data_IF_804663586014
#
_entry.id   IF_804663586014
#
_cell.length_a   1.000
_cell.length_b   1.000
_cell.length_c   1.000
_cell.angle_alpha   90.00
_cell.angle_beta   90.00
_cell.angle_gamma   90.00
#
_symmetry.space_group_name_H-M   'P 1'
#
loop_
_entity.id
_entity.type
_entity.pdbx_description
1 polymer ?
#
# COMPACT_ATOMS: atom_id res chain seq x y z
N UNK A 1 5.33 -18.26 24.67
CA UNK A 1 4.63 -17.25 23.25
C UNK A 1 4.84 -18.31 22.28
N UNK A 2 5.63 -19.44 22.00
CA UNK A 2 5.61 -20.73 21.53
C UNK A 2 4.61 -21.53 21.21
N UNK A 3 3.58 -21.77 22.10
CA UNK A 3 2.27 -22.77 21.97
C UNK A 3 1.68 -22.61 20.88
N UNK A 4 1.48 -20.94 20.82
CA UNK A 4 0.12 -20.05 20.10
C UNK A 4 0.03 -20.42 18.71
N UNK A 5 1.58 -20.17 18.22
CA UNK A 5 2.13 -19.94 17.10
C UNK A 5 2.01 -21.91 16.45
N UNK A 6 2.09 -22.78 17.35
CA UNK A 6 2.32 -23.79 16.56
C UNK A 6 0.97 -24.79 16.92
N UNK A 7 -0.05 -23.90 17.65
CA UNK A 7 -1.76 -24.21 17.19
C UNK A 7 -2.19 -23.61 16.16
N UNK A 8 -1.61 -22.40 15.68
CA UNK A 8 -1.87 -22.08 14.34
C UNK A 8 -1.78 -23.23 12.99
N UNK A 9 -0.42 -23.26 12.91
CA UNK A 9 0.01 -24.06 11.87
C UNK A 9 -0.38 -25.34 11.35
N UNK A 10 -1.06 -25.86 12.55
CA UNK A 10 -1.60 -26.92 13.06
C UNK A 10 -3.17 -27.09 12.30
N UNK A 11 -3.77 -25.64 12.77
CA UNK A 11 -5.34 -25.42 12.15
C UNK A 11 -5.22 -25.21 10.65
N UNK A 12 -3.98 -24.60 10.33
CA UNK A 12 -3.97 -24.31 8.58
C UNK A 12 -3.74 -25.61 7.76
N UNK A 13 -3.09 -26.47 8.35
CA UNK A 13 -2.62 -27.70 8.04
C UNK A 13 -3.90 -28.66 8.05
N UNK A 14 -4.92 -28.89 9.21
CA UNK A 14 -5.93 -29.22 9.39
C UNK A 14 -7.26 -28.90 7.98
N UNK A 15 -7.02 -27.28 7.78
CA UNK A 15 -8.09 -27.02 7.10
C UNK A 15 -7.44 -27.10 5.39
N UNK A 16 -6.20 -27.19 5.13
CA UNK A 16 -6.01 -27.66 3.59
C UNK A 16 -6.02 -29.34 3.68
N UNK A 17 -6.32 -29.90 4.55
CA UNK A 17 -6.43 -31.28 4.84
C UNK A 17 -7.37 -31.75 4.34
N UNK A 18 -8.48 -31.26 5.26
CA UNK A 18 -9.70 -31.02 5.04
C UNK A 18 -10.49 -30.51 3.69
N UNK A 19 -9.95 -29.62 2.64
CA UNK A 19 -10.36 -29.12 1.63
C UNK A 19 -10.05 -30.17 0.69
N UNK A 20 -9.39 -30.88 0.45
CA UNK A 20 -9.14 -32.06 -0.67
C UNK A 20 -9.80 -33.18 -0.03
N UNK A 21 -11.40 -33.39 -1.03
CA UNK A 21 -11.93 -33.83 -0.99
C UNK A 21 -11.33 -35.11 -2.08
N UNK A 22 -10.50 -35.22 -2.55
CA UNK A 22 -10.03 -36.70 -3.49
C UNK A 22 -9.72 -37.72 -2.38
N UNK A 23 -9.18 -37.07 -1.43
CA UNK A 23 -8.66 -38.34 0.17
C UNK A 23 -9.38 -38.16 0.67
N UNK A 24 -9.70 -39.41 1.53
CA UNK A 24 -10.37 -39.59 2.48
C UNK A 24 -9.10 -39.08 3.94
N UNK A 25 -9.72 -38.75 4.86
CA UNK A 25 -8.72 -38.25 6.03
C UNK A 25 -8.97 -39.03 7.37
N UNK A 26 -8.55 -39.94 7.97
CA UNK A 26 -8.39 -39.92 9.25
C UNK A 26 -7.64 -39.53 9.90
N UNK A 27 -8.12 -39.46 11.31
CA UNK A 27 -7.15 -39.12 12.64
C UNK A 27 -5.84 -38.88 13.18
N UNK A 28 -5.47 -39.81 12.13
CA UNK A 28 -4.09 -40.57 12.09
C UNK A 28 -3.46 -39.83 10.90
N UNK A 29 -3.99 -39.53 9.84
CA UNK A 29 -3.34 -38.80 8.44
C UNK A 29 -3.05 -37.53 9.01
N UNK A 30 -4.23 -37.04 9.72
CA UNK A 30 -4.27 -35.22 10.11
C UNK A 30 -3.61 -34.83 11.56
N UNK A 31 -2.90 -36.09 12.04
CA UNK A 31 -2.14 -36.15 12.83
C UNK A 31 -0.56 -36.17 12.21
N UNK A 32 -0.29 -36.75 11.42
CA UNK A 32 1.00 -37.02 10.35
C UNK A 32 1.21 -35.85 9.87
N UNK A 33 0.18 -35.41 8.94
CA UNK A 33 0.24 -34.09 8.46
C UNK A 33 0.60 -32.97 8.96
N UNK A 34 -0.08 -32.52 10.17
CA UNK A 34 0.50 -31.43 10.80
C UNK A 34 1.68 -31.86 11.26
N UNK A 35 2.33 -32.93 12.48
CA UNK A 35 3.64 -33.26 12.76
C UNK A 35 4.96 -33.16 11.61
N UNK A 36 4.28 -33.57 10.42
CA UNK A 36 5.32 -32.70 9.36
C UNK A 36 5.33 -31.21 9.10
N UNK A 37 4.31 -30.76 9.08
CA UNK A 37 3.98 -29.20 8.83
C UNK A 37 4.84 -28.48 10.01
N UNK A 38 4.96 -28.75 11.23
CA UNK A 38 5.37 -28.56 12.50
C UNK A 38 7.10 -28.92 12.26
N UNK A 39 7.31 -30.36 11.81
CA UNK A 39 8.83 -30.49 11.10
C UNK A 39 9.35 -29.77 10.15
N UNK A 40 8.70 -28.95 9.25
CA UNK A 40 9.62 -28.18 8.14
C UNK A 40 9.32 -26.76 8.86
N UNK A 41 9.02 -26.10 9.86
CA UNK A 41 8.36 -24.95 10.10
C UNK A 41 9.57 -24.99 11.36
N UNK A 42 9.83 -26.10 12.45
CA UNK A 42 10.78 -25.69 13.29
C UNK A 42 12.09 -26.27 13.49
N UNK A 43 12.31 -27.59 12.14
CA UNK A 43 13.37 -27.82 11.95
C UNK A 43 13.74 -29.09 13.03
N UNK A 44 13.21 -29.41 13.84
CA UNK A 44 12.73 -30.74 14.86
C UNK A 44 11.60 -31.62 14.70
N UNK A 45 12.50 -33.22 14.95
CA UNK A 45 11.20 -33.63 15.36
C UNK A 45 10.15 -33.37 16.63
N UNK A 46 9.11 -33.22 16.36
CA UNK A 46 7.80 -32.99 17.08
C UNK A 46 6.53 -33.35 16.59
N UNK A 47 6.38 -34.85 17.29
CA UNK A 47 5.15 -35.86 16.83
C UNK A 47 3.82 -35.11 17.66
N UNK A 48 2.90 -34.91 16.72
CA UNK A 48 1.44 -34.24 17.26
C UNK A 48 0.40 -35.50 17.82
N UNK A 49 0.16 -34.91 19.41
CA UNK A 49 -0.44 -36.35 19.49
C UNK A 49 -1.88 -36.30 19.41
N UNK A 50 -2.68 -37.67 19.13
CA UNK A 50 -3.67 -37.68 19.17
C UNK A 50 -4.94 -36.76 19.88
N UNK A 51 -4.60 -36.81 20.80
CA UNK A 51 -5.46 -35.70 21.88
C UNK A 51 -4.95 -34.35 21.50
N UNK A 52 -4.21 -33.90 21.06
CA UNK A 52 -3.84 -32.38 20.66
C UNK A 52 -4.45 -32.03 19.37
N UNK A 53 -4.20 -33.07 18.18
CA UNK A 53 -5.33 -33.26 16.96
C UNK A 53 -6.82 -32.95 17.12
N UNK A 54 -7.22 -34.02 18.13
CA UNK A 54 -8.55 -33.62 18.61
C UNK A 54 -9.22 -32.58 19.62
N UNK A 55 -8.25 -31.82 20.25
CA UNK A 55 -8.60 -30.43 20.92
C UNK A 55 -8.54 -29.14 19.66
N UNK A 56 -7.82 -29.44 19.04
CA UNK A 56 -7.63 -28.81 17.54
C UNK A 56 -9.04 -28.80 16.86
N UNK A 57 -9.18 -29.45 16.75
CA UNK A 57 -10.72 -30.06 15.80
C UNK A 57 -11.85 -29.39 16.64
N UNK A 58 -11.93 -30.03 17.95
CA UNK A 58 -12.68 -29.11 18.66
C UNK A 58 -12.91 -27.62 18.67
N UNK A 59 -11.70 -26.98 18.85
CA UNK A 59 -11.39 -25.63 18.73
C UNK A 59 -11.97 -24.79 17.68
N UNK A 60 -11.54 -25.54 16.80
CA UNK A 60 -12.33 -24.93 15.15
C UNK A 60 -13.18 -25.69 14.54
N UNK A 61 -13.90 -26.43 15.09
CA UNK A 61 -15.81 -26.59 15.32
C UNK A 61 -16.18 -25.04 16.42
N UNK A 62 -15.36 -24.89 17.94
CA UNK A 62 -16.23 -23.71 18.30
C UNK A 62 -16.33 -22.44 17.82
N UNK A 63 -16.71 -21.59 18.46
CA UNK A 63 -17.32 -19.94 18.28
C UNK A 63 -15.92 -19.12 19.08
N UNK A 64 -14.71 -19.97 19.63
CA UNK A 64 -13.37 -19.36 20.62
C UNK A 64 -12.93 -18.72 19.58
N UNK A 65 -12.24 -19.20 18.31
CA UNK A 65 -11.51 -18.82 17.22
C UNK A 65 -12.12 -17.92 16.10
N UNK A 66 -13.74 -17.81 16.20
CA UNK A 66 -14.23 -17.14 14.96
C UNK A 66 -14.77 -18.03 13.95
N UNK A 67 -13.79 -19.15 14.04
CA UNK A 67 -14.18 -20.36 12.62
C UNK A 67 -15.20 -20.79 12.21
N UNK A 68 -15.98 -21.31 13.36
CA UNK A 68 -16.87 -22.28 13.29
C UNK A 68 -16.86 -23.05 12.23
N UNK A 69 -15.93 -24.12 12.12
CA UNK A 69 -15.81 -24.91 11.21
C UNK A 69 -16.82 -25.92 11.00
N UNK A 70 -17.36 -26.05 9.90
CA UNK A 70 -18.55 -27.33 9.66
C UNK A 70 -17.91 -28.93 9.77
N UNK A 71 -16.68 -29.07 10.40
CA UNK A 71 -16.23 -30.34 10.65
C UNK A 71 -17.31 -31.50 10.66
N UNK A 72 -17.55 -32.84 9.96
CA UNK A 72 -18.13 -33.82 10.18
C UNK A 72 -17.16 -35.09 10.28
N UNK A 73 -18.07 -36.30 10.76
CA UNK A 73 -17.43 -37.10 10.71
C UNK A 73 -18.23 -38.28 10.44
N UNK A 74 -17.78 -38.96 9.03
CA UNK A 74 -18.78 -39.72 8.31
C UNK A 74 -18.10 -41.49 8.45
N UNK A 75 -18.22 -42.62 8.36
CA UNK A 75 -17.95 -43.44 7.99
C UNK A 75 -17.19 -44.13 9.22
N UNK A 76 -18.13 -43.55 10.43
CA UNK A 76 -17.60 -43.48 11.60
C UNK A 76 -15.60 -43.28 12.52
N UNK A 77 -15.28 -43.00 11.10
CA UNK A 77 -13.64 -42.40 11.12
C UNK A 77 -13.54 -41.18 10.43
N UNK A 78 -13.43 -40.92 9.05
CA UNK A 78 -12.88 -40.39 8.45
C UNK A 78 -14.12 -38.32 8.79
N UNK A 79 -12.97 -37.83 8.25
CA UNK A 79 -13.10 -36.22 8.61
C UNK A 79 -13.25 -35.31 7.48
N UNK A 80 -14.41 -34.83 6.98
CA UNK A 80 -14.30 -33.78 5.86
C UNK A 80 -15.09 -32.05 6.64
N UNK A 81 -14.80 -31.56 6.01
CA UNK A 81 -15.82 -29.97 5.98
C UNK A 81 -17.49 -30.78 5.47
N UNK A 82 -18.64 -30.32 6.24
CA UNK A 82 -20.18 -30.41 5.77
C UNK A 82 -20.27 -29.57 4.45
N UNK A 83 -19.37 -28.21 4.50
CA UNK A 83 -19.21 -26.88 3.43
C UNK A 83 -18.05 -26.97 2.45
N UNK A 84 -18.09 -27.51 1.21
CA UNK A 84 -17.39 -27.87 0.49
C UNK A 84 -16.43 -26.84 -0.51
N UNK A 85 -16.88 -25.78 -0.01
CA UNK A 85 -16.03 -24.26 -0.27
C UNK A 85 -15.52 -23.26 0.96
N UNK A 86 -15.88 -24.52 2.09
CA UNK A 86 -14.80 -23.72 3.20
C UNK A 86 -13.50 -23.59 3.37
N UNK A 87 -13.03 -22.77 4.32
CA UNK A 87 -12.14 -22.64 4.40
C UNK A 87 -11.71 -21.14 5.87
N UNK A 88 -10.68 -21.72 6.38
CA UNK A 88 -10.40 -21.36 7.47
C UNK A 88 -9.79 -19.66 7.35
N UNK A 89 -9.30 -19.28 6.36
CA UNK A 89 -8.82 -18.66 5.27
C UNK A 89 -9.47 -17.46 4.64
N UNK A 90 -10.36 -17.68 4.78
CA UNK A 90 -11.72 -16.55 4.07
C UNK A 90 -12.80 -16.60 5.14
N UNK A 91 -12.20 -16.07 6.43
CA UNK A 91 -12.70 -15.38 7.76
C UNK A 91 -13.73 -14.00 6.89
N UNK A 92 -14.97 -14.07 6.72
CA UNK A 92 -15.61 -12.91 6.23
C UNK A 92 -15.57 -12.51 8.12
N UNK A 93 -15.55 -11.15 7.92
CA UNK A 93 -15.62 -10.41 9.41
C UNK A 93 -16.78 -10.68 10.27
N UNK A 94 -16.32 -11.55 11.72
CA UNK A 94 -17.42 -11.63 12.29
C UNK A 94 -18.16 -10.53 12.76
N UNK A 95 -19.73 -11.38 13.34
CA UNK A 95 -20.32 -9.78 13.91
C UNK A 95 -19.86 -9.30 15.22
N UNK A 96 -18.90 -10.16 16.02
CA UNK A 96 -18.31 -9.01 16.63
C UNK A 96 -17.16 -8.24 16.11
N UNK A 97 -16.97 -8.55 15.62
CA UNK A 97 -15.49 -7.76 14.50
C UNK A 97 -16.28 -6.70 13.96
N UNK A 98 -17.28 -6.92 13.43
CA UNK A 98 -18.14 -5.54 12.84
C UNK A 98 -18.77 -4.68 13.68
N UNK A 99 -19.09 -5.18 15.01
CA UNK A 99 -19.39 -4.32 16.04
C UNK A 99 -18.71 -3.63 17.12
N UNK A 100 -17.36 -4.13 17.09
CA UNK A 100 -16.42 -3.08 17.43
C UNK A 100 -15.83 -2.42 16.29
N UNK A 101 -15.85 -2.74 15.17
CA UNK A 101 -15.34 -1.85 14.20
C UNK A 101 -16.63 -0.62 13.76
N UNK A 102 -17.54 -0.89 13.86
CA UNK A 102 -18.95 0.34 14.24
C UNK A 102 -18.64 1.00 15.76
N UNK A 103 -18.47 0.49 16.64
CA UNK A 103 -18.37 1.53 17.73
C UNK A 103 -16.62 2.19 17.86
N UNK A 104 -16.00 1.42 17.17
CA UNK A 104 -14.90 2.39 17.25
C UNK A 104 -15.19 3.83 16.04
N UNK A 105 -15.38 3.46 14.77
CA UNK A 105 -16.11 3.98 13.78
C UNK A 105 -17.15 5.04 14.77
N UNK A 106 -18.25 4.89 15.34
CA UNK A 106 -18.98 5.84 16.15
C UNK A 106 -17.42 6.71 17.19
N UNK A 107 -16.92 6.23 17.69
CA UNK A 107 -15.62 6.86 18.86
C UNK A 107 -15.20 7.78 17.73
N UNK A 108 -14.71 7.53 16.88
CA UNK A 108 -14.00 8.51 15.95
C UNK A 108 -14.75 9.95 15.37
N UNK A 109 -16.34 9.35 15.30
CA UNK A 109 -17.56 10.26 14.51
C UNK A 109 -17.18 11.35 15.86
N UNK A 110 -17.13 10.94 17.17
CA UNK A 110 -17.15 11.88 17.99
C UNK A 110 -15.85 13.56 18.17
N UNK A 111 -15.10 12.90 17.30
CA UNK A 111 -14.08 14.01 17.38
C UNK A 111 -14.30 15.02 15.80
N UNK A 112 -15.43 14.35 15.33
CA UNK A 112 -16.03 15.71 14.20
C UNK A 112 -16.28 17.34 14.57
N UNK A 113 -16.09 17.91 15.77
CA UNK A 113 -16.37 18.92 15.81
C UNK A 113 -14.60 19.30 15.95
N UNK A 114 -14.02 19.16 16.17
CA UNK A 114 -12.41 19.60 15.37
C UNK A 114 -12.58 19.84 14.12
N UNK A 115 -12.11 21.32 13.78
CA UNK A 115 -11.68 21.81 12.60
C UNK A 115 -10.93 21.20 11.95
N UNK A 116 -10.56 20.35 12.23
CA UNK A 116 -9.54 19.85 11.62
C UNK A 116 -9.58 18.57 10.78
N UNK A 117 -10.83 18.03 10.19
CA UNK A 117 -11.45 16.44 9.91
C UNK A 117 -12.25 16.89 8.95
N UNK A 118 -12.38 17.62 7.83
CA UNK A 118 -13.03 17.73 7.14
C UNK A 118 -12.53 16.38 6.13
N UNK A 119 -11.08 15.86 5.81
CA UNK A 119 -10.62 14.90 5.18
C UNK A 119 -10.48 13.95 5.82
N UNK A 120 -10.83 13.44 7.15
CA UNK A 120 -11.50 12.43 7.79
C UNK A 120 -12.56 12.15 7.49
N UNK A 121 -13.88 12.96 7.32
CA UNK A 121 -15.25 12.60 7.36
C UNK A 121 -15.54 11.96 5.75
N UNK A 122 -14.98 11.78 5.51
CA UNK A 122 -14.85 11.13 3.70
C UNK A 122 -14.03 9.55 4.27
N UNK A 123 -13.61 9.84 4.86
CA UNK A 123 -12.46 8.05 5.32
C UNK A 123 -13.46 7.23 5.27
N UNK A 124 -14.13 8.38 7.01
CA UNK A 124 -14.93 7.73 8.22
C UNK A 124 -16.17 6.74 7.42
N UNK A 125 -16.92 7.87 5.89
CA UNK A 125 -17.71 7.43 5.18
C UNK A 125 -17.84 6.36 4.59
N UNK A 126 -16.42 6.14 4.05
CA UNK A 126 -15.85 5.05 3.10
C UNK A 126 -15.61 3.87 3.80
N UNK A 127 -15.59 4.28 5.25
CA UNK A 127 -14.89 3.02 6.46
C UNK A 127 -16.44 1.98 6.37
N UNK A 128 -17.50 3.29 7.00
CA UNK A 128 -18.70 2.66 6.79
C UNK A 128 -19.66 1.67 5.83
N UNK A 129 -19.18 2.32 4.54
CA UNK A 129 -19.75 1.67 3.34
C UNK A 129 -19.17 0.46 3.52
N UNK A 130 -18.10 0.12 3.53
CA UNK A 130 -17.29 -1.03 3.37
C UNK A 130 -17.77 -2.21 4.89
N UNK A 131 -18.02 -1.71 5.61
CA UNK A 131 -18.78 -2.09 6.98
C UNK A 131 -20.17 -2.45 6.82
N UNK A 132 -20.75 -1.60 5.84
CA UNK A 132 -22.47 -1.70 5.52
C UNK A 132 -22.46 -2.93 4.40
N UNK A 133 -21.60 -2.73 3.44
CA UNK A 133 -21.39 -4.19 2.32
C UNK A 133 -21.70 -5.02 2.83
N UNK A 134 -20.57 -5.31 4.19
CA UNK A 134 -19.98 -6.64 4.31
C UNK A 134 -21.01 -7.58 5.70
N UNK A 135 -21.69 -6.30 6.05
CA UNK A 135 -23.16 -6.66 6.97
C UNK A 135 -24.30 -7.33 6.02
N UNK A 136 -24.54 -6.43 5.25
CA UNK A 136 -25.90 -6.84 4.33
C UNK A 136 -25.35 -7.50 3.06
N UNK A 137 -24.43 -8.04 2.86
CA UNK A 137 -23.82 -9.03 1.69
C UNK A 137 -24.51 -8.08 -0.04
N UNK A 138 -24.12 -6.98 0.59
CA UNK A 138 -24.51 -5.51 -0.79
C UNK A 138 -22.99 -5.25 -1.08
N UNK A 139 -22.91 -4.82 -2.87
CA UNK A 139 -21.93 -4.86 -2.92
C UNK A 139 -21.21 -3.37 -2.45
N UNK A 140 -19.98 -2.58 -1.94
CA UNK A 140 -19.68 -1.34 -1.51
C UNK A 140 -20.41 -0.38 -2.77
N UNK A 141 -20.59 0.76 -2.49
CA UNK A 141 -21.11 1.86 -2.86
C UNK A 141 -19.86 2.91 -2.64
N UNK A 142 -18.60 2.74 -1.97
CA UNK A 142 -17.66 3.60 -2.55
C UNK A 142 -16.60 2.81 -2.72
N UNK A 143 -16.09 3.01 -4.29
CA UNK A 143 -14.89 2.01 -4.50
C UNK A 143 -13.37 2.81 -4.12
N UNK A 144 -12.35 2.38 -3.67
CA UNK A 144 -11.07 3.03 -3.50
C UNK A 144 -10.16 2.21 -4.94
N UNK A 145 -9.23 2.54 -5.05
CA UNK A 145 -8.23 2.53 -6.18
C UNK A 145 -7.35 1.39 -5.11
N UNK A 146 -7.18 0.43 -5.07
CA UNK A 146 -5.72 -0.29 -4.37
C UNK A 146 -5.09 -0.67 -4.88
N UNK A 147 -3.98 -0.69 -4.53
CA UNK A 147 -2.78 -1.56 -5.18
C UNK A 147 -2.29 -2.61 -3.98
N UNK A 148 -3.44 -3.56 -4.79
CA UNK A 148 -3.16 -5.15 -3.91
C UNK A 148 -1.57 -5.88 -3.74
N UNK A 149 -0.63 -5.12 -4.68
CA UNK A 149 1.26 -5.11 -4.90
C UNK A 149 1.62 -4.56 -3.98
N UNK A 150 0.74 -3.41 -3.54
CA UNK A 150 2.06 -2.53 -2.94
C UNK A 150 2.63 -3.07 -1.82
N UNK A 151 4.04 -3.27 -2.28
CA UNK A 151 5.36 -3.72 -0.29
C UNK A 151 5.65 -2.86 0.27
N UNK A 152 5.82 -3.41 1.71
CA UNK A 152 6.55 -2.68 1.97
C UNK A 152 5.71 -1.70 3.10
N UNK A 153 4.60 -2.03 3.00
CA UNK A 153 3.79 -1.53 4.08
C UNK A 153 3.93 -1.86 5.51
N UNK A 154 4.13 -2.91 5.63
CA UNK A 154 4.54 -3.24 6.91
C UNK A 154 5.78 -2.84 7.54
N UNK A 155 6.52 -2.04 6.47
CA UNK A 155 7.19 -0.92 7.51
C UNK A 155 7.11 0.46 8.03
N UNK A 156 5.86 0.72 7.50
CA UNK A 156 5.01 2.32 7.74
C UNK A 156 5.12 2.60 9.25
N UNK A 157 4.66 1.58 10.13
CA UNK A 157 4.96 2.00 11.53
C UNK A 157 6.22 2.26 12.26
N UNK A 158 7.09 0.95 12.16
CA UNK A 158 8.23 1.24 12.39
C UNK A 158 9.01 2.44 11.77
N UNK A 159 8.86 2.66 10.76
CA UNK A 159 9.56 4.18 10.25
C UNK A 159 8.97 5.67 10.47
N UNK A 160 7.69 5.24 10.81
CA UNK A 160 6.55 5.99 11.94
C UNK A 160 7.17 6.29 12.78
N UNK A 161 7.74 5.69 14.02
CA UNK A 161 7.93 5.46 15.36
C UNK A 161 9.55 5.43 15.50
N UNK A 162 10.42 5.38 14.34
CA UNK A 162 11.37 5.74 13.99
C UNK A 162 11.74 7.36 13.67
N UNK A 163 10.47 8.17 13.07
CA UNK A 163 10.67 9.59 13.04
C UNK A 163 10.62 10.30 13.96
N UNK A 164 9.11 10.07 14.94
CA UNK A 164 8.55 10.52 16.25
C UNK A 164 9.93 11.12 17.23
N UNK A 165 10.48 9.40 17.16
CA UNK A 165 11.48 9.70 18.39
C UNK A 165 13.07 9.99 18.24
N UNK A 166 12.95 10.44 16.85
CA UNK A 166 14.43 11.04 16.17
C UNK A 166 15.33 9.57 16.37
N UNK A 167 15.12 8.88 15.69
CA UNK A 167 16.16 7.60 15.82
C UNK A 167 16.62 7.34 14.06
N UNK A 168 17.60 7.16 14.64
CA UNK A 168 18.11 6.69 12.82
C UNK A 168 17.88 5.25 12.77
N UNK A 169 18.21 5.04 11.23
CA UNK A 169 17.59 3.96 10.72
C UNK A 169 18.65 3.17 10.29
N UNK A 170 19.00 1.82 9.90
CA UNK A 170 19.82 1.44 8.97
C UNK A 170 19.04 0.51 7.99
N UNK A 171 18.72 0.81 6.47
CA UNK A 171 18.26 0.48 5.85
C UNK A 171 18.63 -0.21 4.68
N UNK A 172 18.28 -1.61 4.34
CA UNK A 172 18.97 -2.58 3.55
C UNK A 172 17.95 -2.48 2.00
N UNK A 173 18.00 -1.75 1.00
CA UNK A 173 17.25 -1.16 0.28
C UNK A 173 18.18 -1.37 -1.25
N UNK A 174 17.03 -2.00 -1.78
CA UNK A 174 17.09 -2.52 -3.33
C UNK A 174 16.71 -1.46 -4.64
N UNK A 175 17.41 -0.78 -4.86
CA UNK A 175 16.67 -0.06 -6.04
C UNK A 175 16.46 -0.98 -7.28
N UNK A 176 15.34 -0.32 -8.20
CA UNK A 176 15.21 -1.09 -9.38
C UNK A 176 16.58 -1.30 -10.35
N UNK A 177 17.50 -0.25 -10.21
CA UNK A 177 18.86 -0.11 -11.08
C UNK A 177 19.55 -0.54 -10.88
N UNK A 178 19.58 -1.48 -9.26
CA UNK A 178 20.65 -1.80 -8.70
C UNK A 178 20.31 -2.99 -8.57
N UNK A 179 21.91 -4.18 -9.02
CA UNK A 179 21.33 -6.09 -9.01
C UNK A 179 21.27 -6.65 -7.94
N UNK A 180 22.17 -6.01 -6.21
CA UNK A 180 22.24 -6.14 -5.12
C UNK A 180 21.74 -5.07 -4.09
N UNK A 181 21.13 -5.24 -3.20
CA UNK A 181 20.59 -4.36 -2.20
C UNK A 181 21.49 -3.91 -1.64
N UNK A 182 21.76 -2.47 -1.08
CA UNK A 182 22.48 -1.94 -0.43
C UNK A 182 22.11 -1.08 1.18
N UNK A 183 22.79 -1.70 2.02
CA UNK A 183 22.77 -1.44 3.64
C UNK A 183 23.57 -0.08 3.67
N UNK A 184 22.16 1.03 4.00
CA UNK A 184 23.28 2.34 4.47
C UNK A 184 22.63 2.95 5.60
N UNK A 185 22.81 3.68 6.31
CA UNK A 185 22.68 4.67 7.37
C UNK A 185 21.42 5.64 6.89
N UNK A 186 20.44 5.68 6.99
CA UNK A 186 19.04 6.63 6.94
C UNK A 186 18.73 7.50 8.25
N UNK A 187 18.54 9.13 7.90
CA UNK A 187 18.09 10.14 8.90
C UNK A 187 16.74 10.07 8.66
N UNK A 188 15.57 9.42 9.11
CA UNK A 188 14.31 9.73 8.53
C UNK A 188 13.62 10.78 9.07
N UNK A 189 13.12 12.21 7.88
CA UNK A 189 12.13 12.78 8.58
C UNK A 189 10.52 12.72 8.11
N UNK A 190 10.39 12.16 7.30
CA UNK A 190 8.78 12.60 7.08
C UNK A 190 8.57 10.97 6.27
N UNK A 191 7.32 10.38 6.19
CA UNK A 191 6.28 9.97 5.03
C UNK A 191 5.46 10.75 4.28
N UNK A 192 5.88 10.35 3.07
CA UNK A 192 4.67 11.14 2.54
C UNK A 192 4.30 10.01 1.43
N UNK A 193 2.92 10.06 0.98
CA UNK A 193 2.10 9.12 0.02
C UNK A 193 2.13 9.70 -0.93
N UNK A 194 2.58 9.36 -2.48
CA UNK A 194 2.01 9.85 -3.61
C UNK A 194 1.82 8.73 -4.29
N UNK A 195 0.41 8.96 -5.16
CA UNK A 195 -0.05 8.07 -6.46
C UNK A 195 -0.48 6.45 -5.59
N UNK A 196 -0.66 6.60 -4.67
CA UNK A 196 -0.64 4.96 -3.87
C UNK A 196 0.25 4.18 -3.77
N UNK A 197 1.96 4.96 -3.17
CA UNK A 197 3.34 4.76 -2.73
C UNK A 197 3.02 5.41 -2.07
N UNK A 198 4.13 4.88 -0.99
CA UNK A 198 4.51 5.49 0.25
C UNK A 198 6.02 5.75 -0.13
N UNK A 199 6.69 6.72 0.31
CA UNK A 199 7.86 7.28 0.20
C UNK A 199 8.68 7.50 1.78
N UNK A 200 9.63 7.11 2.02
CA UNK A 200 10.45 7.77 3.30
C UNK A 200 11.48 8.98 2.55
N UNK A 201 11.28 9.85 3.36
CA UNK A 201 11.95 11.09 2.74
C UNK A 201 13.30 11.50 3.43
N UNK A 202 14.39 11.70 3.63
CA UNK A 202 15.28 11.39 4.55
C UNK A 202 17.04 12.10 3.92
N UNK A 203 17.75 11.87 4.70
CA UNK A 203 18.93 11.70 4.53
C UNK A 203 19.73 10.78 5.11
N UNK A 204 20.65 10.73 3.76
CA UNK A 204 21.98 9.35 4.54
C UNK A 204 22.64 9.78 5.16
N UNK A 205 23.59 11.26 4.93
CA UNK A 205 24.39 11.91 5.74
C UNK A 205 24.11 13.60 5.93
N UNK A 206 24.64 13.89 7.17
CA UNK A 206 23.79 15.85 7.04
C UNK A 206 24.56 16.29 5.73
N UNK A 207 26.01 16.17 4.76
CA UNK A 207 26.35 16.82 4.19
C UNK A 207 25.50 16.76 2.81
N UNK A 208 24.72 15.53 2.73
CA UNK A 208 24.07 15.09 1.37
C UNK A 208 23.02 15.97 1.61
N UNK A 209 22.13 15.79 0.08
CA UNK A 209 21.09 16.65 -0.20
C UNK A 209 19.78 15.29 -0.06
N UNK A 210 18.41 15.94 0.60
CA UNK A 210 17.35 14.84 0.89
C UNK A 210 17.18 14.18 -0.02
N UNK A 211 16.93 12.51 0.21
CA UNK A 211 16.15 11.81 -0.87
C UNK A 211 15.04 11.31 -0.57
N UNK A 212 14.66 11.13 -1.45
CA UNK A 212 12.84 10.24 -1.38
C UNK A 212 13.27 8.80 -1.29
N UNK A 213 12.87 7.88 -0.76
CA UNK A 213 13.10 6.45 -0.66
C UNK A 213 11.82 5.12 -0.90
N UNK A 214 11.15 4.88 -1.77
CA UNK A 214 9.94 4.15 -1.90
C UNK A 214 10.12 2.89 -1.39
N UNK A 215 9.12 2.81 -0.46
CA UNK A 215 9.38 1.95 0.65
C UNK A 215 8.61 0.27 0.48
N UNK A 216 8.21 0.39 -1.33
CA UNK A 216 8.32 -0.89 -1.45
C UNK A 216 9.60 -1.60 -2.16
N UNK A 217 10.74 -0.93 -1.83
CA UNK A 217 12.23 -1.39 -2.37
C UNK A 217 12.94 -1.75 -1.38
N UNK A 218 12.10 -1.14 0.01
CA UNK A 218 12.73 -1.40 1.42
C UNK A 218 12.60 -3.22 2.05
N UNK A 219 14.13 -4.07 2.18
CA UNK A 219 14.13 -5.47 1.94
C UNK A 219 14.02 -5.55 3.83
N UNK A 220 15.05 -4.97 4.58
CA UNK A 220 14.66 -4.85 6.17
C UNK A 220 15.05 -3.34 7.06
N UNK A 221 14.18 -2.94 8.23
CA UNK A 221 14.77 -1.80 8.54
C UNK A 221 15.45 -2.51 9.90
N UNK A 222 16.60 -1.49 10.80
CA UNK A 222 16.67 -1.46 11.92
C UNK A 222 17.26 -0.47 12.42
N UNK A 223 17.44 -0.23 14.05
CA UNK A 223 17.47 0.30 14.61
C UNK A 223 18.62 1.40 14.81
N UNK A 224 19.69 1.99 14.92
CA UNK A 224 20.96 2.77 15.28
C UNK A 224 20.86 3.95 16.17
N UNK A 225 21.49 3.17 17.49
CA UNK A 225 21.01 4.06 18.56
C UNK A 225 23.08 4.18 18.18
N UNK A 226 23.52 4.29 17.72
CA UNK A 226 24.94 4.77 17.74
C UNK A 226 25.62 6.14 17.27
N UNK A 227 24.77 6.63 16.11
CA UNK A 227 24.27 7.45 15.26
C UNK A 227 23.59 8.83 15.77
N UNK A 228 24.05 9.86 15.90
CA UNK A 228 23.04 10.90 16.32
C UNK A 228 22.23 11.10 15.35
N UNK A 229 21.09 11.77 15.52
CA UNK A 229 19.75 12.19 14.71
C UNK A 229 20.07 13.38 14.01
N UNK A 230 20.50 13.90 12.93
CA UNK A 230 20.75 14.49 11.86
C UNK A 230 19.42 15.55 12.16
N UNK A 231 18.92 16.20 13.20
CA UNK A 231 18.11 17.24 13.58
C UNK A 231 18.40 18.60 12.30
N UNK A 232 17.32 18.20 11.35
CA UNK A 232 17.39 19.29 10.05
C UNK A 232 16.04 19.70 10.24
N UNK A 233 15.82 21.34 10.37
CA UNK A 233 14.31 22.14 10.35
C UNK A 233 13.80 21.77 8.78
N UNK A 234 13.45 20.66 8.61
CA UNK A 234 12.73 19.92 7.18
C UNK A 234 11.09 20.64 7.81
N UNK A 235 10.84 21.44 6.69
CA UNK A 235 9.33 22.15 6.73
C UNK A 235 9.23 21.05 5.18
N UNK A 236 8.00 20.36 5.49
CA UNK A 236 7.56 19.52 4.38
C UNK A 236 6.93 20.24 3.61
N UNK A 237 5.83 20.90 3.85
CA UNK A 237 5.08 22.26 3.13
C UNK A 237 6.03 22.83 2.21
N UNK A 238 7.01 24.02 2.41
CA UNK A 238 8.14 24.07 1.91
C UNK A 238 8.65 23.92 1.05
N UNK A 239 9.15 22.51 1.28
CA UNK A 239 9.85 21.36 0.71
C UNK A 239 9.22 20.66 -1.10
N UNK A 240 8.12 20.61 -0.46
CA UNK A 240 7.35 20.12 -1.82
C UNK A 240 6.41 20.85 -2.36
N UNK A 241 6.57 22.58 -2.30
CA UNK A 241 5.74 23.54 -2.82
C UNK A 241 5.76 24.04 -4.31
N UNK A 242 7.26 23.99 -4.58
CA UNK A 242 7.42 24.03 -5.88
C UNK A 242 7.27 22.48 -6.66
N UNK A 243 6.94 22.00 -6.21
CA UNK A 243 6.97 20.33 -7.19
C UNK A 243 5.44 19.67 -7.25
N UNK A 244 5.45 18.70 -8.06
CA UNK A 244 4.19 17.96 -8.40
C UNK A 244 4.77 16.38 -8.06
N UNK A 245 4.51 16.00 -7.12
CA UNK A 245 4.81 14.29 -6.43
C UNK A 245 6.13 14.25 -5.53
N UNK A 246 6.70 13.37 -5.60
CA UNK A 246 7.92 12.92 -4.31
C UNK A 246 9.13 13.09 -5.07
N UNK A 247 8.94 13.76 -6.24
CA UNK A 247 10.84 13.72 -6.51
C UNK A 247 11.05 15.76 -6.25
N UNK A 248 12.05 16.01 -5.77
CA UNK A 248 12.39 17.69 -5.16
C UNK A 248 14.31 17.21 -6.22
N UNK A 249 14.49 17.96 -7.08
CA UNK A 249 15.81 18.29 -7.82
C UNK A 249 16.27 19.46 -7.10
N UNK A 250 16.99 19.35 -5.55
CA UNK A 250 17.68 20.24 -4.93
C UNK A 250 18.59 21.08 -6.35
N UNK A 251 18.79 22.43 -5.99
CA UNK A 251 19.28 23.23 -7.30
C UNK A 251 18.37 23.41 -8.21
N UNK A 252 17.41 22.97 -8.56
CA UNK A 252 16.18 23.80 -9.53
C UNK A 252 15.55 24.65 -9.24
N UNK A 253 15.78 25.59 -10.60
CA UNK A 253 15.06 26.85 -10.02
C UNK A 253 13.70 26.65 -10.50
N UNK A 254 12.56 26.82 -9.71
CA UNK A 254 11.21 27.34 -9.88
C UNK A 254 11.51 28.14 -11.26
N UNK A 255 10.37 27.70 -12.35
CA UNK A 255 10.57 28.02 -13.38
C UNK A 255 8.71 28.60 -14.05
N UNK A 256 8.07 29.41 -14.66
CA UNK A 256 6.83 29.57 -15.01
C UNK A 256 7.14 28.88 -16.18
N UNK A 257 5.65 27.89 -16.39
CA UNK A 257 5.16 26.83 -17.56
C UNK A 257 3.88 27.16 -17.92
N UNK A 258 3.99 27.37 -19.12
CA UNK A 258 2.77 27.76 -20.02
C UNK A 258 2.41 26.66 -20.99
N UNK A 259 0.72 26.11 -20.23
CA UNK A 259 0.69 24.76 -21.05
C UNK A 259 -0.54 25.47 -21.87
N UNK A 260 -1.21 24.89 -23.31
CA UNK A 260 -2.45 24.78 -24.19
C UNK A 260 -3.11 23.28 -23.49
N UNK A 261 -3.89 22.98 -22.83
CA UNK A 261 -4.98 21.95 -23.08
C UNK A 261 -6.38 22.47 -24.12
N UNK A 262 -6.67 20.91 -24.77
CA UNK A 262 -7.53 20.80 -25.69
C UNK A 262 -9.06 20.84 -24.84
N UNK A 263 -9.86 21.27 -25.38
CA UNK A 263 -11.43 21.35 -24.99
C UNK A 263 -12.05 20.16 -24.68
N UNK A 264 -11.33 19.14 -25.00
CA UNK A 264 -12.08 17.79 -23.68
C UNK A 264 -11.04 17.94 -22.28
N UNK A 265 -10.19 18.35 -22.01
CA UNK A 265 -9.27 17.96 -21.15
C UNK A 265 -9.87 19.35 -20.29
N UNK A 266 -9.93 20.53 -20.97
CA UNK A 266 -10.21 21.94 -20.34
C UNK A 266 -10.88 21.68 -18.98
N UNK A 267 -12.22 21.31 -18.73
CA UNK A 267 -12.85 20.95 -17.44
C UNK A 267 -12.17 20.57 -16.54
N UNK A 268 -11.94 19.00 -16.90
CA UNK A 268 -11.31 18.59 -16.08
C UNK A 268 -9.89 19.16 -15.05
N UNK A 269 -9.25 20.02 -16.21
CA UNK A 269 -7.72 20.72 -15.80
C UNK A 269 -8.37 22.06 -15.00
N UNK A 270 -9.44 22.28 -15.06
CA UNK A 270 -10.12 23.52 -14.21
C UNK A 270 -10.75 22.91 -13.18
N UNK A 271 -11.19 21.81 -12.98
CA UNK A 271 -12.10 21.73 -11.88
C UNK A 271 -10.55 20.63 -10.65
N UNK A 272 -9.82 20.30 -11.40
CA UNK A 272 -8.52 19.35 -10.55
C UNK A 272 -7.53 20.21 -10.92
N UNK A 273 -6.92 21.37 -10.92
CA UNK A 273 -5.57 21.95 -11.07
C UNK A 273 -4.57 20.96 -10.98
N UNK A 274 -3.28 20.78 -11.50
CA UNK A 274 -2.03 19.63 -11.36
C UNK A 274 -1.38 20.37 -10.42
N UNK A 275 -1.29 22.10 -9.52
CA UNK A 275 -0.59 22.37 -8.85
C UNK A 275 -1.48 23.35 -7.96
N UNK A 276 -1.44 23.87 -6.94
CA UNK A 276 -1.94 25.22 -6.17
C UNK A 276 -1.57 26.30 -7.09
N UNK A 277 -0.26 26.41 -7.74
CA UNK A 277 0.25 28.10 -7.80
C UNK A 277 -0.48 27.86 -9.97
N UNK A 278 -1.50 26.97 -9.97
CA UNK A 278 -2.35 26.97 -11.41
C UNK A 278 -2.98 28.04 -11.41
N UNK A 279 -3.02 28.62 -12.98
CA UNK A 279 -3.64 29.74 -13.02
C UNK A 279 -4.14 29.99 -14.79
N UNK A 280 -5.77 30.22 -14.90
CA UNK A 280 -6.11 30.09 -16.35
C UNK A 280 -5.88 31.35 -16.60
N UNK A 281 -4.80 31.65 -17.49
CA UNK A 281 -4.36 32.52 -18.17
C UNK A 281 -5.33 32.81 -20.21
N UNK A 282 -5.64 32.07 -20.17
CA UNK A 282 -7.00 32.47 -21.44
C UNK A 282 -7.47 31.39 -21.48
N UNK A 283 -9.10 31.91 -22.02
CA UNK A 283 -9.98 31.06 -22.59
C UNK A 283 -9.96 30.90 -24.09
N UNK A 284 -10.20 29.87 -24.62
CA UNK A 284 -10.35 30.25 -26.23
C UNK A 284 -11.82 29.81 -26.85
N UNK A 285 -11.77 30.09 -28.16
CA UNK A 285 -12.96 30.36 -28.83
C UNK A 285 -13.35 28.83 -29.07
N UNK A 286 -12.24 27.98 -29.58
CA UNK A 286 -12.47 26.84 -29.52
C UNK A 286 -12.25 25.74 -28.22
N UNK A 287 -12.75 26.03 -27.25
CA UNK A 287 -12.85 25.82 -26.16
C UNK A 287 -11.76 25.16 -24.83
N UNK A 288 -10.92 25.41 -25.73
CA UNK A 288 -9.07 25.14 -24.77
C UNK A 288 -9.04 26.35 -24.19
N UNK A 289 -8.02 25.90 -23.58
CA UNK A 289 -7.73 26.70 -22.39
C UNK A 289 -5.67 27.18 -22.06
N UNK A 290 -5.29 28.24 -21.86
CA UNK A 290 -4.00 28.39 -21.55
C UNK A 290 -3.66 28.22 -20.26
N UNK A 291 -2.95 27.66 -19.53
CA UNK A 291 -3.11 27.76 -17.94
C UNK A 291 -1.24 28.38 -17.89
N UNK A 292 -0.93 28.73 -17.00
CA UNK A 292 0.21 28.87 -16.04
C UNK A 292 0.82 28.11 -15.14
N UNK A 293 2.32 27.58 -14.99
CA UNK A 293 2.55 26.75 -13.72
C UNK A 293 3.75 27.53 -13.10
N UNK A 294 4.43 27.71 -11.64
CA UNK A 294 5.29 28.20 -11.44
C UNK A 294 5.70 27.01 -10.10
N UNK A 295 6.71 25.88 -10.92
CA UNK A 295 7.03 24.86 -9.93
C UNK A 295 8.73 24.60 -10.71
N UNK A 296 8.88 23.76 -10.52
CA UNK A 296 10.20 23.21 -10.85
C UNK A 296 10.24 21.80 -11.50
N UNK A 297 10.83 21.74 -12.60
CA UNK A 297 10.43 21.11 -13.81
C UNK A 297 11.22 19.36 -12.78
N UNK A 298 10.13 18.84 -12.53
CA UNK A 298 10.29 17.04 -11.76
C UNK A 298 10.04 15.86 -12.67
N UNK A 299 10.18 14.83 -12.35
CA UNK A 299 9.88 13.47 -13.66
C UNK A 299 8.53 13.61 -13.45
N UNK A 300 8.07 13.58 -12.54
CA UNK A 300 6.46 13.38 -11.90
C UNK A 300 5.64 14.48 -13.33
N UNK A 301 5.56 15.56 -13.11
CA UNK A 301 5.39 16.44 -14.21
C UNK A 301 5.40 16.61 -15.80
N UNK A 302 6.41 15.90 -16.12
CA UNK A 302 7.07 15.46 -16.83
C UNK A 302 6.00 14.25 -17.41
N UNK A 303 5.99 13.35 -16.62
CA UNK A 303 5.21 12.13 -17.14
C UNK A 303 3.62 12.85 -16.50
N UNK A 304 3.61 13.35 -16.08
CA UNK A 304 1.94 14.03 -15.72
C UNK A 304 1.35 14.70 -17.41
N UNK A 305 2.13 15.77 -18.17
CA UNK A 305 1.70 15.69 -19.12
C UNK A 305 2.25 14.89 -20.31
N UNK A 306 2.82 14.32 -20.23
CA UNK A 306 2.94 12.80 -21.41
C UNK A 306 1.82 12.00 -21.27
N UNK A 307 1.41 11.84 -20.34
CA UNK A 307 0.06 11.45 -20.01
C UNK A 307 -1.31 11.84 -20.49
N UNK A 308 -1.80 13.00 -20.88
CA UNK A 308 -2.98 13.36 -21.60
C UNK A 308 -2.28 13.44 -23.14
N UNK A 309 -1.17 12.88 -23.34
CA UNK A 309 -0.71 12.52 -24.64
C UNK A 309 -0.84 14.18 -25.65
N UNK A 310 -1.79 14.12 -26.73
CA UNK A 310 -1.94 15.17 -27.64
C UNK A 310 -2.58 15.78 -26.98
N UNK A 311 -3.62 15.67 -25.68
CA UNK A 311 -4.77 16.82 -25.22
C UNK A 311 -3.80 17.98 -24.27
N UNK A 312 -3.21 17.92 -23.87
CA UNK A 312 -1.90 19.05 -23.32
C UNK A 312 -0.39 19.24 -24.46
N UNK A 313 -0.59 20.76 -24.89
CA UNK A 313 0.86 21.11 -25.32
C UNK A 313 1.70 21.91 -24.23
N UNK A 314 3.07 21.91 -24.10
CA UNK A 314 4.24 22.76 -23.67
C UNK A 314 4.43 24.00 -24.55
N UNK A 315 3.88 25.27 -24.07
CA UNK A 315 4.20 26.17 -24.90
C UNK A 315 5.28 27.23 -24.01
N UNK A 316 5.66 27.01 -23.16
CA UNK A 316 6.75 27.40 -22.65
C UNK A 316 7.15 26.25 -21.45
N UNK A 317 8.60 26.42 -20.67
CA UNK A 317 10.06 27.37 -21.38
C UNK A 317 9.72 26.10 -22.77
N UNK A 318 11.07 26.74 -23.44
CA UNK A 318 11.23 25.56 -24.68
C UNK A 318 11.59 24.82 -24.19
N UNK A 319 12.86 24.66 -23.56
CA UNK A 319 13.97 23.47 -22.81
C UNK A 319 12.73 22.54 -22.27
N UNK A 320 11.58 22.81 -21.86
CA UNK A 320 10.82 21.56 -21.83
C UNK A 320 9.82 21.60 -22.78
N UNK A 321 9.52 22.02 -23.57
CA UNK A 321 9.23 21.65 -24.64
C UNK A 321 10.09 20.66 -25.91
N UNK A 322 10.95 20.68 -25.70
CA UNK A 322 11.96 20.19 -26.99
C UNK A 322 12.25 18.88 -25.94
N UNK A 323 11.73 19.06 -24.46
CA UNK A 323 12.21 17.37 -24.10
C UNK A 323 10.94 17.12 -24.42
N UNK A 324 9.96 17.08 -24.00
CA UNK A 324 8.80 16.54 -24.11
C UNK A 324 8.48 15.61 -25.96
N UNK A 325 8.62 16.84 -26.71
CA UNK A 325 8.78 16.22 -28.48
C UNK A 325 9.90 15.40 -28.29
N UNK A 326 10.82 15.63 -27.46
CA UNK A 326 11.96 14.20 -27.89
C UNK A 326 11.54 12.50 -27.33
N UNK A 327 10.70 12.94 -26.24
CA UNK A 327 10.31 11.64 -25.51
C UNK A 327 8.43 10.86 -26.53
N UNK A 328 8.58 12.07 -27.15
CA UNK A 328 7.15 11.59 -28.31
C UNK A 328 7.56 10.89 -28.67
N UNK A 329 8.74 11.73 -29.60
CA UNK A 329 9.19 10.60 -31.11
C UNK A 329 10.19 9.27 -30.57
N UNK A 330 10.69 8.88 -29.84
CA UNK A 330 10.58 8.14 -29.28
C UNK A 330 9.66 6.98 -28.81
N UNK A 331 8.61 7.20 -28.33
CA UNK A 331 7.33 6.73 -28.10
C UNK A 331 6.37 6.85 -29.59
N UNK A 332 6.64 7.57 -30.44
CA UNK A 332 5.77 6.74 -31.65
C UNK A 332 6.96 5.91 -32.64
N UNK A 333 8.36 5.85 -32.35
CA UNK A 333 9.27 5.14 -33.24
C UNK A 333 8.83 3.53 -32.54
N UNK A 334 8.34 3.28 -31.48
CA UNK A 334 7.85 1.78 -30.97
C UNK A 334 6.57 1.71 -31.43
N UNK A 335 5.64 2.46 -31.77
CA UNK A 335 4.62 1.99 -32.40
C UNK A 335 4.71 1.91 -34.00
N UNK A 336 5.84 2.53 -34.68
CA UNK A 336 6.09 2.50 -36.10
C UNK A 336 7.00 1.46 -36.12
N UNK A 337 7.41 0.34 -35.33
CA UNK A 337 7.92 -0.66 -35.19
C UNK A 337 7.18 -1.93 -35.17
N UNK A 338 7.24 -3.10 -36.19
CA UNK A 338 6.15 -4.00 -36.10
C UNK A 338 6.68 -4.89 -33.99
N UNK A 339 5.32 -5.13 -34.06
CA UNK A 339 4.97 -5.39 -32.60
C UNK A 339 5.83 -7.09 -32.81
N UNK A 340 7.03 -6.82 -31.72
CA UNK A 340 7.99 -7.96 -31.45
C UNK A 340 7.09 -9.26 -30.73
#
# INVERSE_FOLDING_TARGET
MSQNKNALIRYKTIDKCLQNQYRKWTLEDLMEACSEALFEYEGKESSVSKRTTQLDIQLMRSEKLGYNAPIVVYDKKYYKYEDEEYTITDIPLTETDINVLTETVSMLKQFKDFSLFSDVSDILQRLEDKIYAEKSHTQPVIYLDKNENLKGLHFLDILYQAIIKKVVVVLNYKSFKSREPQQFIFHPYILKEFNNRWFLVGKKKVSQPIVNLALDRIEAVDFDFGHPYAEENFNAENFYKDVIGVTVNQGQRVRTIRLWIDADNAPYVITKPFHHSQKIEEHREDRSIVISLMLKINYEFERLIMGFGEGIEVLAPESLRQRIRDKHKKALRKYDLPVK
#
